data_IF_100223212787
#
_entry.id   IF_100223212787
#
_cell.length_a   1.000
_cell.length_b   1.000
_cell.length_c   1.000
_cell.angle_alpha   90.00
_cell.angle_beta   90.00
_cell.angle_gamma   90.00
#
_symmetry.space_group_name_H-M   'P 1'
#
loop_
_entity.id
_entity.type
_entity.pdbx_description
1 polymer ?
#
# COMPACT_ATOMS: atom_id res chain seq x y z
N UNK A 1 -20.57 17.45 -12.85
CA UNK A 1 -20.18 16.34 -11.86
C UNK A 1 -19.17 17.36 -11.05
N UNK A 2 -19.09 17.04 -9.68
CA UNK A 2 -18.03 18.17 -8.96
C UNK A 2 -17.02 16.74 -8.89
N UNK A 3 -15.75 17.57 -8.78
CA UNK A 3 -14.81 16.44 -8.82
C UNK A 3 -14.55 16.71 -7.64
N UNK A 4 -14.12 15.13 -6.61
CA UNK A 4 -14.03 15.76 -5.17
C UNK A 4 -12.32 14.71 -5.12
N UNK A 5 -11.14 15.31 -4.12
CA UNK A 5 -9.78 15.09 -3.94
C UNK A 5 -9.95 14.63 -2.89
N UNK A 6 -8.68 13.47 -2.95
CA UNK A 6 -7.85 12.73 -1.81
C UNK A 6 -6.91 13.32 -1.53
N UNK A 7 -6.16 13.02 -0.27
CA UNK A 7 -4.74 13.96 -0.13
C UNK A 7 -3.67 12.61 0.61
N UNK A 8 -2.96 11.87 -0.45
CA UNK A 8 -2.43 10.66 0.38
C UNK A 8 -1.18 10.85 0.91
N UNK A 9 -1.49 10.90 2.21
CA UNK A 9 -0.21 10.62 2.96
C UNK A 9 0.67 9.80 3.31
N UNK A 10 0.56 8.64 2.69
CA UNK A 10 1.32 7.64 2.21
C UNK A 10 2.90 7.71 1.89
N UNK A 11 3.39 7.92 2.98
CA UNK A 11 4.78 8.76 3.16
C UNK A 11 5.67 7.65 1.99
N UNK A 12 6.41 8.11 1.08
CA UNK A 12 7.38 7.32 0.16
C UNK A 12 8.84 6.64 0.97
N UNK A 13 8.88 6.20 1.84
CA UNK A 13 9.57 5.16 3.02
C UNK A 13 9.23 4.03 3.11
N UNK A 14 10.08 3.01 1.86
CA UNK A 14 11.18 3.01 1.24
C UNK A 14 11.04 2.55 -0.28
N UNK A 15 11.35 3.43 -1.08
CA UNK A 15 11.44 3.21 -2.55
C UNK A 15 13.00 3.31 -2.92
N UNK A 16 13.88 2.21 -2.02
CA UNK A 16 15.49 1.98 -2.39
C UNK A 16 15.81 2.04 -4.08
N UNK A 17 15.69 2.57 -4.44
CA UNK A 17 15.50 3.54 -6.23
C UNK A 17 16.79 2.01 -6.44
N UNK A 18 16.44 1.04 -7.46
CA UNK A 18 17.66 0.44 -8.34
C UNK A 18 17.22 1.33 -10.07
N UNK A 19 17.67 2.43 -10.08
CA UNK A 19 17.76 3.46 -11.36
C UNK A 19 17.97 2.33 -12.40
N UNK A 20 17.24 2.07 -13.27
CA UNK A 20 17.10 1.16 -14.74
C UNK A 20 17.00 2.67 -15.75
N UNK A 21 17.33 2.78 -16.94
CA UNK A 21 17.85 3.94 -17.42
C UNK A 21 16.35 3.77 -18.56
N UNK A 22 15.82 4.59 -18.59
CA UNK A 22 15.50 5.42 -20.26
C UNK A 22 15.93 4.69 -21.50
N UNK A 23 14.73 4.75 -22.30
CA UNK A 23 14.84 5.18 -23.97
C UNK A 23 13.37 5.71 -23.74
N UNK A 24 12.78 6.81 -24.59
CA UNK A 24 11.65 7.27 -25.33
C UNK A 24 12.08 7.38 -26.42
N UNK A 25 10.76 6.95 -27.40
CA UNK A 25 10.61 7.91 -28.39
C UNK A 25 8.75 8.27 -29.08
N UNK A 26 8.56 8.71 -29.64
CA UNK A 26 7.39 9.84 -29.55
C UNK A 26 6.56 9.83 -30.98
N UNK A 27 5.12 10.72 -30.95
CA UNK A 27 4.30 11.66 -31.75
C UNK A 27 3.40 10.58 -32.68
N UNK A 28 2.25 11.55 -32.45
CA UNK A 28 1.52 12.32 -33.78
C UNK A 28 0.24 11.41 -34.14
N UNK A 29 -0.88 11.22 -34.82
CA UNK A 29 -1.69 12.59 -34.90
C UNK A 29 -2.94 12.40 -35.20
N UNK A 30 -3.88 13.38 -34.95
CA UNK A 30 -5.32 13.52 -35.08
C UNK A 30 -5.79 13.35 -36.38
N UNK A 31 -6.82 13.40 -37.07
CA UNK A 31 -7.96 13.97 -36.19
C UNK A 31 -9.49 13.21 -37.21
N UNK A 32 -10.94 13.84 -36.42
CA UNK A 32 -12.33 13.68 -36.66
C UNK A 32 -13.17 12.83 -36.96
N UNK A 33 -14.73 12.94 -36.30
CA UNK A 33 -16.00 12.66 -37.03
C UNK A 33 -16.73 11.74 -36.06
N UNK A 34 -17.96 12.11 -36.14
CA UNK A 34 -19.05 11.51 -35.34
C UNK A 34 -20.25 10.92 -36.25
N UNK A 35 -20.77 10.13 -35.80
CA UNK A 35 -22.39 9.87 -36.34
C UNK A 35 -22.80 9.40 -35.08
N UNK A 36 -24.01 9.65 -34.93
CA UNK A 36 -25.21 9.31 -33.23
C UNK A 36 -26.12 8.44 -33.89
N UNK A 37 -25.96 7.28 -33.21
CA UNK A 37 -27.17 6.66 -33.39
C UNK A 37 -27.52 6.35 -31.51
N UNK A 38 -28.51 6.17 -31.25
CA UNK A 38 -29.40 6.03 -29.69
C UNK A 38 -29.74 4.82 -29.63
N UNK A 39 -29.10 4.26 -28.35
CA UNK A 39 -29.30 3.07 -27.87
C UNK A 39 -30.43 3.54 -26.29
N UNK A 40 -30.90 2.80 -25.87
CA UNK A 40 -32.11 3.02 -24.90
C UNK A 40 -31.16 3.16 -23.51
N UNK A 41 -31.26 4.34 -22.79
CA UNK A 41 -31.16 4.11 -21.16
C UNK A 41 -31.62 2.92 -20.84
N UNK A 42 -30.64 1.94 -19.66
CA UNK A 42 -31.49 0.98 -18.94
C UNK A 42 -30.56 2.00 -17.58
N UNK A 43 -31.42 2.07 -16.12
CA UNK A 43 -31.45 2.78 -15.36
C UNK A 43 -29.76 2.56 -14.70
N UNK A 44 -28.78 3.06 -14.44
CA UNK A 44 -27.61 3.03 -13.71
C UNK A 44 -28.55 3.70 -12.65
N UNK A 45 -28.32 3.76 -11.19
CA UNK A 45 -29.08 4.19 -9.77
C UNK A 45 -28.16 3.57 -8.54
N UNK A 46 -27.06 4.73 -8.52
CA UNK A 46 -26.71 4.55 -6.96
C UNK A 46 -25.35 4.16 -6.36
N UNK A 47 -24.89 3.29 -7.33
CA UNK A 47 -23.64 2.67 -6.83
C UNK A 47 -22.18 3.45 -6.65
N UNK A 48 -22.06 4.24 -7.78
CA UNK A 48 -21.14 5.65 -7.89
C UNK A 48 -20.78 6.18 -7.20
N UNK A 49 -21.84 6.29 -6.46
CA UNK A 49 -22.08 7.48 -4.74
C UNK A 49 -21.44 7.29 -3.48
N UNK A 50 -22.00 5.80 -3.46
CA UNK A 50 -21.34 5.06 -2.15
C UNK A 50 -20.19 4.95 -2.13
N UNK A 51 -19.58 4.41 -3.34
CA UNK A 51 -17.83 4.11 -3.01
C UNK A 51 -17.39 4.93 -3.59
N UNK A 52 -17.59 6.03 -3.82
CA UNK A 52 -17.20 7.76 -3.69
C UNK A 52 -16.59 8.08 -2.80
N UNK A 53 -18.20 8.42 -2.02
CA UNK A 53 -17.88 8.24 -0.36
C UNK A 53 -17.19 8.09 1.08
N UNK A 54 -17.56 6.29 0.65
CA UNK A 54 -16.55 5.22 1.23
C UNK A 54 -15.02 5.33 1.26
N UNK A 55 -14.74 5.48 -0.40
CA UNK A 55 -13.02 5.88 -0.45
C UNK A 55 -12.73 6.90 0.11
N UNK A 56 -13.58 8.22 -0.12
CA UNK A 56 -13.43 9.69 0.65
C UNK A 56 -13.24 9.35 1.52
N UNK A 57 -13.92 8.62 2.60
CA UNK A 57 -13.81 8.34 4.24
C UNK A 57 -12.41 7.86 4.21
N UNK A 58 -12.41 6.79 3.60
CA UNK A 58 -11.47 5.58 3.72
C UNK A 58 -9.97 6.29 3.78
N UNK A 59 -9.70 6.89 2.69
CA UNK A 59 -8.60 7.48 2.03
C UNK A 59 -8.11 8.59 2.89
N UNK A 60 -8.99 9.78 3.58
CA UNK A 60 -8.49 11.04 3.79
C UNK A 60 -9.37 11.17 5.25
N UNK A 61 -10.16 10.32 5.96
CA UNK A 61 -10.17 10.10 7.50
C UNK A 61 -9.64 9.43 7.94
N UNK A 62 -9.24 7.93 7.61
CA UNK A 62 -8.95 6.59 8.17
C UNK A 62 -7.64 6.35 7.94
N UNK A 63 -7.32 6.56 6.72
CA UNK A 63 -5.70 5.55 6.50
C UNK A 63 -4.65 6.72 6.68
N UNK A 64 -5.38 7.96 6.79
CA UNK A 64 -3.28 8.81 7.12
C UNK A 64 -3.01 8.66 8.27
N UNK A 65 -4.13 8.29 9.69
CA UNK A 65 -3.82 8.18 10.96
C UNK A 65 -2.95 6.69 10.83
N UNK A 66 -3.41 5.52 10.06
CA UNK A 66 -2.48 4.71 9.91
C UNK A 66 -1.06 4.34 9.29
N UNK A 67 -1.31 6.01 8.36
CA UNK A 67 0.03 5.84 7.45
C UNK A 67 1.10 5.95 8.22
N UNK A 68 1.02 7.07 9.58
CA UNK A 68 1.65 7.58 10.03
C UNK A 68 2.55 6.70 10.88
N UNK A 69 1.64 6.02 11.58
CA UNK A 69 2.23 4.38 12.43
C UNK A 69 3.00 3.49 11.19
N UNK A 70 2.59 3.06 10.33
CA UNK A 70 3.43 2.16 9.37
C UNK A 70 4.77 2.74 9.30
N UNK A 71 4.79 4.45 8.72
CA UNK A 71 5.57 4.89 8.33
C UNK A 71 6.59 4.99 9.53
N UNK A 72 6.06 5.37 11.03
CA UNK A 72 7.15 5.13 12.21
C UNK A 72 7.96 3.41 12.09
N UNK A 73 6.94 2.75 12.12
CA UNK A 73 7.76 1.02 11.84
C UNK A 73 8.74 1.05 10.79
N UNK A 74 8.53 1.25 9.85
CA UNK A 74 8.70 1.10 8.89
C UNK A 74 10.78 1.94 8.57
N UNK A 75 10.63 2.69 9.23
CA UNK A 75 11.29 3.61 9.73
C UNK A 75 12.60 3.22 10.63
N UNK A 76 12.29 2.34 11.59
CA UNK A 76 12.52 1.79 12.82
C UNK A 76 13.47 0.86 11.99
N UNK A 77 12.64 -0.19 11.48
CA UNK A 77 12.91 -1.25 10.58
C UNK A 77 14.61 -0.74 9.66
N UNK A 78 14.17 0.31 8.91
CA UNK A 78 15.32 0.71 7.79
C UNK A 78 16.51 1.39 8.41
N UNK A 79 16.42 1.75 10.00
CA UNK A 79 17.05 2.67 10.78
C UNK A 79 18.55 1.04 10.83
N UNK A 80 18.15 -0.33 11.34
CA UNK A 80 19.15 -1.11 11.04
C UNK A 80 19.38 -2.36 10.35
N UNK A 81 18.92 -1.92 9.13
CA UNK A 81 19.09 -2.84 8.57
C UNK A 81 19.47 -2.23 6.59
N UNK A 82 19.94 -3.29 5.80
CA UNK A 82 20.27 -2.39 4.26
C UNK A 82 21.71 -1.97 5.07
N UNK A 83 21.65 -1.02 3.96
CA UNK A 83 22.46 0.38 3.94
C UNK A 83 23.11 0.60 6.09
N UNK A 84 22.15 0.67 6.69
CA UNK A 84 22.46 0.96 7.85
C UNK A 84 22.64 -0.06 9.41
N UNK A 85 22.51 -1.62 8.30
CA UNK A 85 23.00 -2.35 9.17
C UNK A 85 24.23 -2.19 9.93
N UNK A 86 24.73 -2.53 11.14
CA UNK A 86 25.84 -2.76 12.07
C UNK A 86 26.57 -3.53 12.62
N UNK A 87 25.20 -4.49 13.15
CA UNK A 87 25.43 -5.37 13.99
C UNK A 87 23.99 -6.42 14.64
N UNK A 88 23.94 -8.04 14.20
CA UNK A 88 22.69 -8.62 14.51
C UNK A 88 22.33 -8.19 16.16
N UNK A 89 23.02 -7.91 17.03
CA UNK A 89 22.43 -7.33 18.32
C UNK A 89 21.64 -6.32 18.36
N UNK A 90 22.17 -5.21 17.47
CA UNK A 90 21.40 -4.13 17.28
C UNK A 90 20.20 -4.09 16.27
N UNK A 91 20.48 -4.96 15.53
CA UNK A 91 19.01 -5.59 14.78
C UNK A 91 18.16 -6.08 15.31
N UNK A 92 18.57 -7.23 15.75
CA UNK A 92 17.45 -8.46 16.91
C UNK A 92 16.91 -7.50 17.84
N UNK A 93 17.50 -6.48 19.24
CA UNK A 93 16.91 -5.62 20.17
C UNK A 93 16.04 -5.03 19.13
N UNK A 94 15.91 -4.08 18.17
CA UNK A 94 15.30 -3.20 17.70
C UNK A 94 14.33 -3.93 17.25
N UNK A 95 14.15 -4.96 16.04
CA UNK A 95 13.22 -5.41 15.79
C UNK A 95 11.96 -5.84 16.84
N UNK A 96 12.69 -6.81 17.79
CA UNK A 96 12.16 -7.40 19.28
C UNK A 96 11.00 -6.59 19.83
N UNK A 97 12.20 -5.70 20.35
CA UNK A 97 11.32 -4.50 21.18
C UNK A 97 10.27 -3.64 20.46
N UNK A 98 11.11 -2.49 19.23
CA UNK A 98 10.42 -1.57 18.72
C UNK A 98 9.68 -1.88 17.58
N UNK A 99 9.84 -2.75 16.23
CA UNK A 99 9.22 -2.81 15.23
C UNK A 99 8.25 -3.90 15.51
N UNK A 100 8.54 -5.50 15.87
CA UNK A 100 7.44 -6.64 16.12
C UNK A 100 6.19 -5.37 17.17
N UNK A 101 6.52 -5.41 18.07
CA UNK A 101 5.08 -4.52 19.08
C UNK A 101 4.35 -3.63 18.31
N UNK A 102 5.19 -2.27 17.39
CA UNK A 102 3.93 -1.41 16.92
C UNK A 102 4.12 -1.79 15.88
N UNK A 103 4.22 -2.50 15.12
CA UNK A 103 4.02 -3.01 13.61
C UNK A 103 2.50 -4.14 14.25
N UNK A 104 2.54 -4.84 14.87
CA UNK A 104 1.62 -5.50 15.57
C UNK A 104 0.26 -4.95 16.17
N UNK A 105 0.34 -3.77 16.82
CA UNK A 105 -0.54 -2.64 16.71
C UNK A 105 -0.77 -2.05 15.81
N UNK A 106 -0.02 -1.94 14.84
CA UNK A 106 -0.65 -1.11 13.13
C UNK A 106 -1.66 -2.04 12.75
N UNK A 107 -1.19 -3.39 13.00
CA UNK A 107 -2.09 -4.51 12.08
C UNK A 107 -3.65 -4.30 12.56
N UNK A 108 -3.68 -4.60 14.12
CA UNK A 108 -5.09 -4.83 14.90
C UNK A 108 -5.48 -3.20 14.53
N UNK A 109 -5.19 -1.66 14.13
CA UNK A 109 -5.30 -1.23 13.87
C UNK A 109 -6.48 -1.23 12.77
N UNK A 110 -5.34 -1.48 11.95
CA UNK A 110 -5.98 -1.67 10.16
C UNK A 110 -6.92 -2.66 10.56
N UNK A 111 -6.96 -4.19 10.73
CA UNK A 111 -7.97 -4.99 11.08
C UNK A 111 -9.32 -3.97 11.30
N UNK A 112 -9.32 -3.42 12.57
CA UNK A 112 -10.78 -2.56 13.06
C UNK A 112 -11.28 -1.56 11.96
N UNK A 113 -10.72 -1.47 10.40
CA UNK A 113 -11.29 -0.41 9.76
C UNK A 113 -12.49 -1.54 8.96
N UNK A 114 -13.44 -0.31 8.84
CA UNK A 114 -15.26 -0.67 8.86
C UNK A 114 -15.10 -0.21 7.63
N UNK A 115 -15.01 -1.07 6.04
CA UNK A 115 -15.39 -0.48 4.89
C UNK A 115 -16.79 -1.05 4.51
N UNK A 116 -17.60 -0.12 3.59
CA UNK A 116 -18.68 -0.23 3.56
C UNK A 116 -18.57 -0.95 2.37
N UNK A 117 -18.38 -0.66 0.80
CA UNK A 117 -18.26 -1.29 0.09
C UNK A 117 -17.30 -2.41 -0.13
N UNK A 118 -18.17 -3.30 -1.39
CA UNK A 118 -17.46 -4.70 -1.48
C UNK A 118 -15.83 -4.74 -1.98
N UNK A 119 -16.10 -3.74 -3.31
CA UNK A 119 -14.82 -2.99 -4.15
C UNK A 119 -13.66 -3.03 -3.16
N UNK A 120 -13.89 -1.63 -2.20
CA UNK A 120 -12.90 -1.42 -1.55
C UNK A 120 -12.38 -2.56 -0.14
N UNK A 121 -13.40 -3.22 0.18
CA UNK A 121 -13.13 -4.37 1.35
C UNK A 121 -12.28 -4.99 1.11
N UNK A 122 -12.77 -5.35 -0.18
CA UNK A 122 -11.44 -6.47 -1.14
C UNK A 122 -10.22 -6.03 -0.98
N UNK A 123 -9.70 -4.72 -1.74
CA UNK A 123 -8.43 -3.93 -1.68
C UNK A 123 -8.38 -4.00 -0.51
N UNK A 124 -8.88 -3.44 0.86
CA UNK A 124 -8.46 -3.44 2.05
C UNK A 124 -7.95 -4.86 2.70
N UNK A 125 -8.64 -6.07 2.77
CA UNK A 125 -8.22 -7.25 2.92
C UNK A 125 -7.06 -7.87 2.32
N UNK A 126 -6.90 -7.27 1.12
CA UNK A 126 -5.30 -7.79 0.70
C UNK A 126 -4.26 -7.06 1.09
N UNK A 127 -4.69 -5.70 1.61
CA UNK A 127 -3.63 -5.06 2.20
C UNK A 127 -3.55 -5.44 3.38
N UNK A 128 -4.40 -5.75 4.18
CA UNK A 128 -3.96 -6.46 5.83
C UNK A 128 -3.61 -7.99 5.74
N UNK A 129 -3.43 -8.54 4.04
CA UNK A 129 -2.60 -9.84 3.56
C UNK A 129 -1.05 -9.53 4.03
N UNK A 130 -1.23 -8.26 2.85
CA UNK A 130 0.03 -7.84 2.52
C UNK A 130 1.28 -7.32 3.92
N UNK A 131 0.63 -6.89 4.58
CA UNK A 131 1.06 -6.49 6.12
C UNK A 131 1.37 -7.45 7.21
N UNK A 132 0.30 -8.67 6.91
CA UNK A 132 -0.02 -9.50 7.88
C UNK A 132 2.01 -10.51 7.36
N UNK A 133 2.40 -10.82 6.46
CA UNK A 133 3.16 -11.69 5.65
C UNK A 133 4.45 -10.30 5.96
N UNK A 134 4.06 -9.10 5.90
CA UNK A 134 5.50 -8.14 6.46
C UNK A 134 5.93 -8.77 7.82
N UNK A 135 5.16 -9.03 8.61
CA UNK A 135 4.82 -9.04 10.25
C UNK A 135 5.70 -10.55 10.09
N UNK A 136 5.39 -11.60 9.74
CA UNK A 136 6.16 -12.85 9.40
C UNK A 136 7.59 -12.47 9.38
N UNK A 137 7.70 -11.68 8.04
CA UNK A 137 9.05 -11.70 7.52
C UNK A 137 10.20 -10.76 8.62
N UNK A 138 9.75 -9.92 9.33
CA UNK A 138 10.16 -9.37 10.96
C UNK A 138 9.94 -10.88 11.78
N UNK A 139 9.60 -11.00 12.01
CA UNK A 139 9.32 -12.67 13.14
C UNK A 139 10.58 -13.77 12.51
N UNK A 140 10.56 -13.64 11.39
CA UNK A 140 11.54 -14.90 10.55
C UNK A 140 13.35 -14.62 10.43
N UNK A 141 13.08 -12.92 10.85
CA UNK A 141 14.56 -12.10 10.94
C UNK A 141 15.02 -12.63 12.51
N UNK A 142 14.23 -12.47 13.69
CA UNK A 142 14.07 -12.38 14.91
C UNK A 142 15.01 -14.14 15.13
N UNK A 143 13.98 -15.19 14.37
CA UNK A 143 14.32 -16.51 14.43
C UNK A 143 15.62 -16.88 13.93
N UNK A 144 16.63 -15.82 12.17
CA UNK A 144 17.06 -16.21 11.53
C UNK A 144 18.53 -15.79 12.30
N UNK A 145 18.08 -14.25 12.84
CA UNK A 145 19.45 -14.27 13.60
C UNK A 145 19.32 -14.86 15.12
N UNK A 146 18.91 -15.24 15.64
CA UNK A 146 19.09 -16.11 17.36
C UNK A 146 19.80 -17.26 16.59
N UNK A 147 19.39 -18.63 15.72
CA UNK A 147 19.31 -19.70 15.21
C UNK A 147 20.90 -19.42 14.37
N UNK A 148 21.49 -18.08 13.97
CA UNK A 148 22.46 -17.56 12.87
C UNK A 148 21.76 -18.92 11.40
N UNK A 149 20.72 -18.77 11.18
CA UNK A 149 20.27 -19.48 10.02
C UNK A 149 20.01 -18.89 8.90
N UNK A 150 21.01 -18.42 7.37
CA UNK A 150 20.81 -17.86 6.63
C UNK A 150 19.70 -18.63 5.53
N UNK A 151 19.12 -19.72 6.01
CA UNK A 151 17.62 -20.03 4.84
C UNK A 151 16.80 -19.40 5.53
N UNK A 152 17.23 -19.32 6.74
CA UNK A 152 15.57 -17.99 7.53
C UNK A 152 15.41 -16.68 7.08
N UNK A 153 17.15 -16.47 6.90
CA UNK A 153 17.52 -15.40 6.52
C UNK A 153 16.58 -14.79 5.19
N UNK A 154 17.49 -15.89 4.50
CA UNK A 154 16.86 -15.92 2.69
C UNK A 154 15.08 -15.56 2.37
N UNK A 155 14.25 -16.62 3.82
CA UNK A 155 12.20 -16.64 3.42
C UNK A 155 11.98 -15.67 4.05
N UNK A 156 12.57 -15.05 5.09
CA UNK A 156 12.79 -13.75 5.49
C UNK A 156 12.51 -12.71 4.05
N UNK A 157 13.22 -12.39 3.44
CA UNK A 157 13.45 -11.99 2.63
C UNK A 157 12.36 -12.05 1.22
N UNK A 158 12.05 -13.09 1.47
CA UNK A 158 11.04 -13.81 0.33
C UNK A 158 9.88 -13.44 0.50
N UNK A 159 9.45 -13.29 2.22
CA UNK A 159 8.02 -12.73 2.69
C UNK A 159 8.10 -11.01 2.39
N UNK A 160 9.44 -10.38 2.59
CA UNK A 160 9.05 -9.13 2.77
C UNK A 160 8.85 -8.45 1.41
N UNK A 161 9.73 -9.57 0.25
CA UNK A 161 9.59 -8.74 -1.43
C UNK A 161 8.32 -9.18 -2.06
N UNK A 162 7.44 -10.63 -1.30
CA UNK A 162 5.99 -10.68 -1.47
C UNK A 162 5.08 -9.64 -0.89
N UNK A 163 5.31 -8.92 0.26
CA UNK A 163 4.50 -7.95 1.07
C UNK A 163 4.61 -6.81 0.07
N UNK A 164 5.88 -6.23 -0.23
CA UNK A 164 6.40 -4.92 -0.88
C UNK A 164 5.68 -5.12 -2.22
N UNK A 165 5.47 -6.39 -3.02
CA UNK A 165 4.81 -6.48 -4.39
C UNK A 165 2.96 -6.63 -4.19
N UNK A 166 2.22 -6.85 -2.96
CA UNK A 166 1.17 -6.64 -2.71
C UNK A 166 0.92 -5.55 -2.39
N UNK A 167 0.98 -5.10 -1.45
CA UNK A 167 1.41 -3.50 -1.31
C UNK A 167 1.20 -2.45 -2.12
N UNK A 168 2.06 -2.66 -3.28
CA UNK A 168 2.24 -2.00 -5.04
C UNK A 168 0.67 -2.04 -5.47
N UNK A 169 0.25 -3.75 -5.42
CA UNK A 169 -0.60 -4.36 -6.10
C UNK A 169 -2.02 -3.73 -5.07
N UNK A 170 -2.09 -3.43 -3.95
CA UNK A 170 -2.80 -2.06 -3.34
C UNK A 170 -3.10 -1.16 -3.94
N UNK A 171 -2.28 -0.06 -3.45
CA UNK A 171 -1.85 1.02 -4.38
C UNK A 171 -2.40 1.17 -5.61
N UNK A 172 -2.14 0.28 -6.48
CA UNK A 172 -2.75 0.27 -7.72
C UNK A 172 -4.13 0.47 -8.08
N UNK A 173 -4.49 -0.94 -7.13
CA UNK A 173 -6.08 -1.04 -7.22
C UNK A 173 -7.30 0.40 -6.42
N UNK A 174 -6.34 0.95 -5.49
CA UNK A 174 -6.68 2.29 -4.67
C UNK A 174 -6.92 3.41 -6.17
N UNK A 175 -5.75 3.08 -7.01
CA UNK A 175 -5.97 4.55 -8.09
C UNK A 175 -6.95 3.83 -8.74
N UNK A 176 -7.27 2.59 -9.19
CA UNK A 176 -7.91 2.06 -10.33
C UNK A 176 -9.48 2.58 -9.62
N UNK A 177 -9.82 2.25 -8.59
CA UNK A 177 -10.95 2.39 -8.01
C UNK A 177 -11.36 4.09 -7.86
N UNK A 178 -10.42 4.82 -7.30
CA UNK A 178 -10.82 5.99 -7.48
C UNK A 178 -11.22 6.69 -8.73
N UNK A 179 -10.15 6.59 -10.07
CA UNK A 179 -10.55 6.76 -11.16
C UNK A 179 -11.86 6.32 -11.44
N UNK A 180 -12.00 4.98 -11.32
CA UNK A 180 -13.72 4.29 -11.95
C UNK A 180 -14.41 5.17 -11.42
N UNK A 181 -14.56 5.60 -10.25
CA UNK A 181 -15.50 6.40 -9.54
C UNK A 181 -15.33 8.31 -9.15
N UNK A 182 -14.61 8.78 -10.12
CA UNK A 182 -14.18 10.00 -10.27
C UNK A 182 -13.42 10.92 -9.48
N UNK A 183 -12.70 10.26 -8.60
CA UNK A 183 -12.31 10.62 -7.28
C UNK A 183 -10.27 11.23 -7.89
N UNK A 184 -10.20 12.55 -7.66
CA UNK A 184 -9.45 12.60 -8.00
C UNK A 184 -7.98 12.23 -6.70
N UNK A 185 -7.37 11.52 -6.98
CA UNK A 185 -6.13 11.09 -5.68
C UNK A 185 -4.58 12.57 -6.29
N UNK A 186 -4.74 13.25 -4.94
CA UNK A 186 -3.51 14.42 -5.17
C UNK A 186 -2.24 13.53 -4.42
N UNK A 187 -1.10 13.44 -4.90
CA UNK A 187 -0.07 12.94 -4.50
C UNK A 187 0.68 13.65 -4.16
N UNK A 188 1.11 13.86 -2.70
CA UNK A 188 2.71 14.70 -2.34
C UNK A 188 3.96 14.50 -2.43
#
# INVERSE_FOLDING_TARGET
>A
MKKANVLIGVSIASMLALTGCVSESTNEKVETAQTVEKAVEKPEVQKSDKVQDDLLSYMNEIMPSLAEQEVEVISLYDSVSGPNYTDDETMYNTILDEVIPKYGKFITNLEEVKVETEELRNIHENYIKAVNIQNSGFVTILSALEEQDMDKMNEANEKLTEARKMMRDYQTQIQALAKENDVIIEME
#
